data_IF_188290453522
#
_entry.id   IF_188290453522
#
_cell.length_a   1.000
_cell.length_b   1.000
_cell.length_c   1.000
_cell.angle_alpha   90.00
_cell.angle_beta   90.00
_cell.angle_gamma   90.00
#
_symmetry.space_group_name_H-M   'P 1'
#
loop_
_entity.id
_entity.type
_entity.pdbx_description
1 polymer ?
#
# COMPACT_ATOMS: atom_id res chain seq x y z
N UNK A 1 -19.31 -3.90 -13.62
CA UNK A 1 -18.73 -5.02 -13.12
C UNK A 1 -17.20 -4.90 -12.44
N UNK A 2 -17.11 -5.38 -11.47
CA UNK A 2 -15.27 -5.30 -11.26
C UNK A 2 -14.88 -3.45 -10.30
N UNK A 3 -13.75 -3.75 -9.58
CA UNK A 3 -13.18 -3.01 -9.08
C UNK A 3 -12.15 -1.84 -9.72
N UNK A 4 -12.67 -0.63 -9.53
CA UNK A 4 -12.18 0.41 -10.32
C UNK A 4 -10.99 0.84 -9.40
N UNK A 5 -10.20 1.30 -9.52
CA UNK A 5 -8.79 2.18 -8.12
C UNK A 5 -8.75 3.78 -8.98
N UNK A 6 -8.85 4.05 -8.09
CA UNK A 6 -7.79 5.93 -9.02
C UNK A 6 -6.90 5.51 -8.01
N UNK A 7 -5.57 5.87 -8.79
CA UNK A 7 -4.21 6.10 -8.32
C UNK A 7 -3.91 7.17 -7.99
N UNK A 8 -3.82 7.48 -6.70
CA UNK A 8 -3.55 8.55 -5.71
C UNK A 8 -2.28 9.24 -5.61
N UNK A 9 -1.10 7.98 -5.77
CA UNK A 9 0.22 8.72 -5.10
C UNK A 9 0.69 7.08 -5.65
N UNK A 10 2.29 7.14 -5.73
CA UNK A 10 3.42 6.21 -5.70
C UNK A 10 4.25 6.39 -4.94
N UNK A 11 4.41 5.57 -3.73
CA UNK A 11 5.13 6.01 -2.41
C UNK A 11 6.79 4.77 -2.51
N UNK A 12 7.41 5.05 -2.64
CA UNK A 12 8.92 4.20 -2.78
C UNK A 12 9.08 3.55 -1.27
N UNK A 13 10.50 3.42 -1.07
CA UNK A 13 10.32 2.35 0.28
C UNK A 13 11.55 3.43 1.31
N UNK A 14 11.97 4.60 1.11
CA UNK A 14 12.80 5.53 1.92
C UNK A 14 11.77 5.91 2.92
N UNK A 15 12.82 6.25 3.99
CA UNK A 15 11.68 6.50 5.44
C UNK A 15 11.45 7.52 5.61
N UNK A 16 11.57 8.83 4.89
CA UNK A 16 10.73 9.71 4.50
C UNK A 16 9.51 9.82 4.19
N UNK A 17 9.24 8.67 3.32
CA UNK A 17 8.07 8.71 2.49
C UNK A 17 7.21 7.64 2.70
N UNK A 18 7.48 6.39 3.80
CA UNK A 18 7.36 5.75 4.17
C UNK A 18 6.82 6.06 5.64
N UNK A 19 6.97 7.63 5.96
CA UNK A 19 6.75 8.04 7.53
C UNK A 19 5.27 8.60 7.18
N UNK A 20 4.96 8.74 5.95
CA UNK A 20 3.74 9.52 5.29
C UNK A 20 2.14 8.46 5.49
N UNK A 21 3.16 7.30 5.34
CA UNK A 21 2.00 5.77 5.36
C UNK A 21 1.69 5.80 6.42
N UNK A 22 2.66 6.16 7.63
CA UNK A 22 2.18 5.46 8.94
C UNK A 22 1.69 6.36 9.93
N UNK A 23 1.29 7.53 9.19
CA UNK A 23 0.09 8.26 9.51
C UNK A 23 -1.38 7.93 9.20
N UNK A 24 -1.71 7.09 8.58
CA UNK A 24 -2.92 6.01 7.94
C UNK A 24 -3.02 5.05 9.11
N UNK A 25 -4.60 4.95 9.83
CA UNK A 25 -4.31 3.90 10.71
C UNK A 25 -5.69 2.89 9.94
N UNK A 26 -5.65 3.07 8.88
CA UNK A 26 -7.02 1.68 8.47
C UNK A 26 -6.05 1.79 6.53
N UNK A 27 -5.73 0.69 6.37
CA UNK A 27 -5.65 0.78 4.82
C UNK A 27 -6.15 -1.02 4.50
N UNK A 28 -6.51 -1.11 3.17
CA UNK A 28 -6.92 -2.25 2.58
C UNK A 28 -5.36 -3.00 2.04
N UNK A 29 -4.34 -3.76 2.12
CA UNK A 29 -3.21 -4.02 1.79
C UNK A 29 -3.46 -5.72 0.84
N UNK A 30 -2.97 -4.96 -0.04
CA UNK A 30 -2.71 -5.86 -0.87
C UNK A 30 -1.03 -6.18 -1.14
N UNK A 31 -0.60 -7.65 -1.71
CA UNK A 31 0.82 -7.22 -1.76
C UNK A 31 0.91 -8.29 -3.16
N UNK A 32 1.83 -7.74 -4.01
CA UNK A 32 2.44 -8.51 -5.16
C UNK A 32 3.42 -8.60 -5.31
N UNK A 33 4.25 -9.95 -6.34
CA UNK A 33 5.91 -10.36 -6.03
C UNK A 33 6.45 -9.02 -5.21
N UNK A 34 6.41 -9.16 -3.78
CA UNK A 34 6.87 -8.15 -2.45
C UNK A 34 7.51 -9.54 -2.02
N UNK A 35 8.59 -8.90 -1.09
CA UNK A 35 9.41 -10.05 -0.12
C UNK A 35 8.91 -9.69 0.84
N UNK A 36 7.46 -8.91 1.88
CA UNK A 36 7.41 -8.58 2.58
C UNK A 36 5.61 -9.12 3.10
N UNK A 37 5.15 -9.92 3.86
CA UNK A 37 3.72 -10.71 3.90
C UNK A 37 3.19 -9.44 4.21
N UNK A 38 1.88 -9.50 3.91
CA UNK A 38 0.55 -8.22 4.24
C UNK A 38 0.85 -8.39 5.59
N UNK A 39 0.84 -9.40 6.71
CA UNK A 39 0.70 -9.35 8.30
C UNK A 39 2.16 -8.44 8.78
N UNK A 40 3.05 -8.75 7.90
CA UNK A 40 4.46 -8.44 8.45
C UNK A 40 4.20 -6.60 8.34
N UNK A 41 3.63 -6.11 7.12
CA UNK A 41 3.36 -5.00 7.06
C UNK A 41 2.43 -4.16 7.72
N UNK A 42 1.05 -4.84 7.99
CA UNK A 42 0.32 -4.40 9.04
C UNK A 42 1.12 -4.41 10.70
N UNK A 43 1.89 -5.00 11.05
CA UNK A 43 2.20 -5.11 12.58
C UNK A 43 3.71 -3.45 12.07
N UNK A 44 4.17 -3.61 11.25
CA UNK A 44 5.39 -2.59 11.05
C UNK A 44 4.62 -1.34 11.11
N UNK A 45 3.93 -1.11 10.47
CA UNK A 45 2.62 0.08 10.44
C UNK A 45 2.18 0.28 11.18
N UNK A 46 1.65 -0.60 11.89
CA UNK A 46 0.18 -0.30 12.72
C UNK A 46 -0.99 -0.09 11.76
N UNK A 47 -1.01 -0.63 10.97
CA UNK A 47 -2.56 -0.52 10.28
C UNK A 47 -3.63 -1.70 10.61
N UNK A 48 -4.79 -1.71 11.19
CA UNK A 48 -5.85 -2.11 10.89
C UNK A 48 -6.46 -2.19 9.82
N UNK A 49 -7.21 -3.34 9.02
CA UNK A 49 -7.78 -3.56 8.11
C UNK A 49 -9.40 -2.27 8.19
N UNK A 50 -9.22 -2.47 7.18
CA UNK A 50 -10.50 -1.51 6.31
C UNK A 50 -10.22 0.31 5.82
N UNK A 51 -11.37 0.55 5.98
CA UNK A 51 -11.32 2.01 5.73
C UNK A 51 -11.07 2.39 4.17
N UNK A 52 -11.16 3.59 3.55
CA UNK A 52 -11.41 4.11 2.22
C UNK A 52 -9.98 4.11 1.48
N UNK A 53 -8.61 3.54 2.07
CA UNK A 53 -7.55 3.41 1.51
C UNK A 53 -6.98 1.61 0.98
N UNK A 54 -6.83 1.73 -0.11
CA UNK A 54 -5.91 0.83 -0.48
C UNK A 54 -4.79 1.25 -1.49
N UNK A 55 -4.36 -0.11 -0.74
CA UNK A 55 -2.44 0.13 -0.90
C UNK A 55 -1.83 -0.78 -1.59
N UNK A 56 -0.80 -0.76 -2.37
CA UNK A 56 -0.56 -2.24 -3.61
C UNK A 56 0.39 -2.37 -3.16
N UNK A 57 1.60 -3.44 -2.13
CA UNK A 57 2.74 -3.18 -2.27
C UNK A 57 3.32 -4.06 -3.47
N UNK A 58 4.40 -3.63 -4.33
CA UNK A 58 4.55 -4.56 -5.25
C UNK A 58 5.71 -4.20 -5.67
N UNK A 59 6.40 -4.63 -6.77
CA UNK A 59 7.78 -4.52 -6.64
C UNK A 59 7.26 -4.39 -8.92
N UNK A 60 8.03 -3.44 -8.84
CA UNK A 60 8.44 -2.81 -10.33
C UNK A 60 9.49 -4.01 -11.26
N UNK A 61 8.97 -3.66 -12.71
CA UNK A 61 10.08 -4.29 -13.14
C UNK A 61 11.52 -4.22 -13.68
N UNK A 62 11.24 -3.15 -13.12
CA UNK A 62 13.23 -2.90 -12.78
C UNK A 62 13.70 -3.37 -11.58
N UNK A 63 12.81 -3.94 -10.76
CA UNK A 63 13.00 -4.32 -9.04
C UNK A 63 13.15 -3.17 -8.44
N UNK A 64 12.58 -2.09 -8.40
CA UNK A 64 11.89 -1.22 -7.25
C UNK A 64 11.19 -1.52 -7.04
N UNK A 65 10.78 -1.43 -5.19
CA UNK A 65 9.47 -1.78 -4.81
C UNK A 65 9.43 -0.39 -4.22
N UNK A 66 7.97 -0.10 -4.18
CA UNK A 66 6.75 0.56 -4.28
C UNK A 66 5.26 0.92 -3.78
N UNK A 67 5.01 1.86 -2.95
CA UNK A 67 3.38 1.10 -2.60
C UNK A 67 2.38 1.94 -3.78
N UNK A 68 1.25 1.59 -3.72
CA UNK A 68 0.30 2.52 -4.40
C UNK A 68 -0.33 2.29 -3.94
N UNK A 69 -1.11 3.70 -3.42
CA UNK A 69 -1.88 4.49 -2.82
C UNK A 69 -3.07 4.72 -3.52
N UNK A 70 -4.07 4.07 -3.50
CA UNK A 70 -5.07 3.82 -4.38
C UNK A 70 -6.71 4.05 -3.77
N UNK A 71 -7.79 4.52 -4.19
CA UNK A 71 -9.14 4.60 -3.40
C UNK A 71 -9.79 4.05 -4.62
N UNK A 72 -10.88 3.63 -3.91
CA UNK A 72 -11.66 2.86 -4.75
C UNK A 72 -12.58 3.68 -4.95
N UNK A 73 -13.09 3.27 -6.78
CA UNK A 73 -14.38 4.25 -7.30
C UNK A 73 -15.09 3.48 -8.04
N UNK A 74 -16.61 3.98 -7.30
CA UNK A 74 -17.31 2.70 -7.71
C UNK A 74 -17.71 2.80 -9.10
#
# INVERSE_FOLDING_TARGET
PGRVFRLNDVVGFSKSELRRLSALRQVNLTVRNFPATVAELRKRFKWSEGGEHYLFACTLSDGKKVMLVCEKVK
#
